data_IF_978870335925
#
_entry.id   IF_978870335925
#
_cell.length_a   1.000
_cell.length_b   1.000
_cell.length_c   1.000
_cell.angle_alpha   90.00
_cell.angle_beta   90.00
_cell.angle_gamma   90.00
#
_symmetry.space_group_name_H-M   'P 1'
#
loop_
_entity.id
_entity.type
_entity.pdbx_description
1 polymer ?
#
# COMPACT_ATOMS: atom_id res chain seq x y z
N UNK A 1 -33.42 -10.68 -13.79
CA UNK A 1 -32.94 -12.06 -14.71
C UNK A 1 -32.55 -11.15 -15.91
N UNK A 2 -32.97 -9.96 -16.57
CA UNK A 2 -32.68 -9.02 -17.60
C UNK A 2 -30.85 -8.11 -17.43
N UNK A 3 -30.83 -7.97 -16.47
CA UNK A 3 -29.49 -7.47 -15.51
C UNK A 3 -28.20 -8.44 -15.96
N UNK A 4 -28.41 -9.39 -16.08
CA UNK A 4 -27.58 -10.91 -16.51
C UNK A 4 -27.38 -11.15 -17.79
N UNK A 5 -28.59 -10.70 -18.61
CA UNK A 5 -28.36 -11.08 -20.22
C UNK A 5 -27.55 -9.74 -20.78
N UNK A 6 -28.10 -8.58 -20.17
CA UNK A 6 -27.74 -7.39 -20.99
C UNK A 6 -26.01 -6.87 -20.42
N UNK A 7 -25.52 -7.63 -19.67
CA UNK A 7 -24.23 -7.48 -19.34
C UNK A 7 -23.42 -8.56 -19.99
N UNK A 8 -23.88 -10.03 -20.58
CA UNK A 8 -23.12 -11.03 -21.52
C UNK A 8 -23.25 -10.43 -22.60
N UNK A 9 -24.52 -9.68 -22.78
CA UNK A 9 -24.15 -8.97 -24.56
C UNK A 9 -23.27 -7.77 -24.45
N UNK A 10 -23.28 -7.18 -23.39
CA UNK A 10 -21.93 -6.43 -23.79
C UNK A 10 -20.58 -6.70 -23.69
N UNK A 11 -20.46 -7.85 -22.69
CA UNK A 11 -19.47 -8.07 -22.72
C UNK A 11 -19.12 -9.18 -24.34
N UNK A 12 -20.01 -9.87 -25.06
CA UNK A 12 -19.66 -10.32 -26.31
C UNK A 12 -19.50 -9.42 -27.35
N UNK A 13 -20.01 -7.99 -26.96
CA UNK A 13 -19.76 -7.06 -28.01
C UNK A 13 -18.74 -6.62 -28.00
N UNK A 14 -17.75 -6.26 -26.77
CA UNK A 14 -16.52 -5.73 -26.86
C UNK A 14 -15.55 -6.81 -27.53
N UNK A 15 -16.16 -8.45 -27.23
CA UNK A 15 -14.82 -9.39 -27.36
C UNK A 15 -14.87 -9.46 -29.04
N UNK A 16 -16.09 -9.00 -29.56
CA UNK A 16 -16.23 -9.09 -31.20
C UNK A 16 -15.15 -7.81 -31.85
N UNK A 17 -15.28 -6.81 -30.98
CA UNK A 17 -15.08 -5.44 -31.10
C UNK A 17 -13.13 -5.68 -31.14
N UNK A 18 -12.48 -6.56 -29.96
CA UNK A 18 -11.37 -6.70 -29.63
C UNK A 18 -10.59 -7.42 -30.98
N UNK A 19 -11.61 -8.71 -31.33
CA UNK A 19 -11.13 -9.21 -32.48
C UNK A 19 -10.87 -9.04 -33.82
N UNK A 20 -11.69 -7.71 -34.04
CA UNK A 20 -12.05 -7.11 -35.53
C UNK A 20 -10.74 -6.10 -35.28
N UNK A 21 -10.27 -5.49 -33.99
CA UNK A 21 -9.14 -4.99 -34.49
C UNK A 21 -7.87 -5.52 -34.13
N UNK A 22 -7.72 -6.82 -33.71
CA UNK A 22 -6.49 -7.69 -34.05
C UNK A 22 -6.62 -8.14 -35.31
N UNK A 23 -7.52 -8.44 -35.87
CA UNK A 23 -7.88 -9.00 -37.54
C UNK A 23 -7.17 -7.71 -37.97
N UNK A 24 -7.01 -6.61 -37.91
CA UNK A 24 -7.60 -5.28 -38.91
C UNK A 24 -5.47 -4.69 -38.30
N UNK A 25 -4.82 -5.02 -37.42
CA UNK A 25 -3.44 -5.67 -36.76
C UNK A 25 -3.10 -6.39 -37.68
N UNK A 26 -3.26 -7.33 -37.71
CA UNK A 26 -2.58 -8.69 -37.93
C UNK A 26 -2.79 -8.45 -39.73
N UNK A 27 -3.49 -7.44 -40.02
CA UNK A 27 -3.37 -7.30 -42.12
C UNK A 27 -3.10 -6.40 -42.28
N UNK A 28 -2.44 -5.08 -41.33
CA UNK A 28 -1.66 -4.29 -41.28
C UNK A 28 -0.33 -4.14 -42.18
N UNK A 29 -0.16 -3.43 -43.16
CA UNK A 29 0.77 -3.22 -43.85
C UNK A 29 2.04 -1.80 -43.27
N UNK A 30 0.92 -1.00 -42.58
CA UNK A 30 2.02 0.28 -42.70
C UNK A 30 1.18 0.72 -40.60
N UNK A 31 2.61 1.42 -39.73
CA UNK A 31 1.90 1.50 -38.74
C UNK A 31 1.14 2.42 -38.34
N UNK A 32 0.71 3.54 -39.24
CA UNK A 32 -0.76 4.32 -39.08
C UNK A 32 -1.97 3.17 -38.87
N UNK A 33 -1.67 2.83 -39.65
CA UNK A 33 -2.97 1.47 -40.02
C UNK A 33 -3.06 0.40 -38.57
N UNK A 34 -2.20 0.55 -37.60
CA UNK A 34 -2.24 -0.21 -36.60
C UNK A 34 -2.15 0.69 -35.76
N UNK A 35 -2.29 2.02 -35.74
CA UNK A 35 -2.62 2.97 -34.68
C UNK A 35 -3.92 3.60 -34.88
N UNK A 36 -4.73 3.26 -36.35
CA UNK A 36 -6.06 4.03 -36.34
C UNK A 36 -6.77 2.48 -35.86
N UNK A 37 -6.57 1.41 -35.96
CA UNK A 37 -7.20 -0.11 -35.23
C UNK A 37 -7.27 0.21 -33.87
N UNK A 38 -6.01 0.27 -33.21
CA UNK A 38 -5.74 0.71 -31.72
C UNK A 38 -6.88 2.18 -31.31
N UNK A 39 -6.97 2.86 -32.59
CA UNK A 39 -7.66 3.96 -32.25
C UNK A 39 -8.90 4.08 -31.83
N UNK A 40 -9.39 3.46 -32.67
CA UNK A 40 -11.05 2.95 -32.58
C UNK A 40 -11.56 2.42 -31.29
N UNK A 41 -10.85 1.64 -30.86
CA UNK A 41 -11.31 0.56 -29.19
C UNK A 41 -11.06 1.81 -28.29
N UNK A 42 -9.99 2.63 -28.55
CA UNK A 42 -9.44 3.49 -27.24
C UNK A 42 -10.25 4.49 -27.57
N UNK A 43 -10.85 5.04 -28.11
CA UNK A 43 -12.04 5.77 -28.06
C UNK A 43 -13.02 6.07 -27.65
N UNK A 44 -13.49 4.09 -27.84
CA UNK A 44 -14.51 3.90 -27.37
C UNK A 44 -14.57 3.29 -25.36
N UNK A 45 -13.13 3.45 -25.29
CA UNK A 45 -13.52 2.94 -23.47
C UNK A 45 -12.78 4.69 -22.86
N UNK A 46 -12.00 5.00 -23.64
CA UNK A 46 -11.40 6.85 -22.84
C UNK A 46 -11.95 7.51 -23.82
N UNK A 47 -11.81 8.83 -23.01
CA UNK A 47 -12.22 10.06 -23.65
C UNK A 47 -10.27 10.67 -24.11
N UNK A 48 -10.19 10.22 -25.55
CA UNK A 48 -9.38 10.65 -26.15
C UNK A 48 -9.70 11.20 -26.89
N UNK A 49 -8.86 12.43 -26.94
CA UNK A 49 -8.97 13.65 -28.25
C UNK A 49 -8.40 13.09 -29.79
N UNK A 50 -8.98 12.94 -30.30
CA UNK A 50 -8.44 12.74 -31.62
C UNK A 50 -7.18 13.91 -32.38
N UNK A 51 -6.94 15.04 -31.85
CA UNK A 51 -6.09 16.11 -32.60
C UNK A 51 -4.75 16.10 -31.46
N UNK A 52 -4.57 14.95 -30.82
CA UNK A 52 -3.68 14.74 -30.28
C UNK A 52 -2.79 13.82 -30.92
N UNK A 53 -3.29 12.85 -32.29
CA UNK A 53 -2.76 12.08 -33.01
C UNK A 53 -2.91 12.77 -34.43
N UNK A 54 -2.98 13.88 -34.72
CA UNK A 54 -3.00 14.43 -35.80
C UNK A 54 -1.56 14.65 -36.49
N UNK A 55 -0.84 14.93 -35.94
CA UNK A 55 1.16 14.86 -36.16
C UNK A 55 1.05 13.90 -36.15
N UNK A 56 0.72 12.70 -35.74
CA UNK A 56 1.17 11.23 -35.19
C UNK A 56 1.30 9.92 -36.40
N UNK A 57 0.26 10.59 -37.33
CA UNK A 57 -0.18 10.05 -38.80
C UNK A 57 -0.54 10.62 -39.93
N UNK A 58 -0.12 9.87 -41.14
CA UNK A 58 -0.16 10.21 -42.21
C UNK A 58 -1.74 11.37 -42.97
N UNK A 59 -1.42 12.19 -43.11
CA UNK A 59 -2.90 12.88 -43.83
C UNK A 59 -3.84 11.75 -44.40
N UNK A 60 -3.61 11.06 -44.94
CA UNK A 60 -4.29 10.06 -45.65
C UNK A 60 -5.42 9.27 -44.80
N UNK A 61 -4.91 9.34 -43.05
CA UNK A 61 -5.61 8.26 -42.31
C UNK A 61 -6.41 9.14 -41.44
N UNK A 62 -6.33 10.40 -41.76
CA UNK A 62 -6.80 11.25 -40.34
C UNK A 62 -8.54 11.12 -40.31
N UNK A 63 -9.03 11.13 -41.92
CA UNK A 63 -10.02 11.06 -41.64
C UNK A 63 -10.73 9.26 -40.83
N UNK A 64 -10.15 8.46 -40.66
CA UNK A 64 -10.42 7.47 -40.54
C UNK A 64 -10.90 7.64 -38.57
N UNK A 65 -9.38 8.46 -38.48
CA UNK A 65 -9.78 8.78 -36.66
C UNK A 65 -10.80 9.80 -36.50
N UNK A 66 -10.81 10.66 -37.33
CA UNK A 66 -12.33 11.69 -36.64
C UNK A 66 -13.61 10.97 -37.26
N UNK A 67 -13.91 10.32 -37.82
CA UNK A 67 -14.86 9.35 -38.19
C UNK A 67 -15.40 8.48 -36.89
N UNK A 68 -14.37 8.09 -35.82
CA UNK A 68 -14.62 7.35 -34.89
C UNK A 68 -15.86 8.13 -33.72
N UNK A 69 -17.03 7.22 -34.08
CA UNK A 69 -18.15 7.30 -33.01
C UNK A 69 -17.52 7.44 -31.59
N UNK A 70 -18.01 8.56 -31.13
CA UNK A 70 -17.27 8.94 -29.59
C UNK A 70 -18.85 8.51 -28.92
N UNK A 71 -18.63 7.54 -28.06
CA UNK A 71 -19.89 7.04 -27.32
C UNK A 71 -20.29 8.02 -26.03
N UNK A 72 -21.54 8.01 -25.76
CA UNK A 72 -21.80 8.86 -24.36
C UNK A 72 -21.07 8.12 -23.33
N UNK A 73 -21.04 9.07 -22.14
CA UNK A 73 -19.94 8.61 -20.91
C UNK A 73 -20.53 7.32 -20.21
N UNK A 74 -21.93 7.34 -20.12
CA UNK A 74 -22.71 5.79 -19.12
C UNK A 74 -22.19 4.47 -19.69
N UNK A 75 -22.15 4.74 -21.42
CA UNK A 75 -21.65 3.75 -22.24
C UNK A 75 -20.65 3.46 -22.12
N UNK A 76 -19.62 4.16 -22.25
CA UNK A 76 -18.37 4.15 -22.52
C UNK A 76 -17.90 3.37 -21.03
N UNK A 77 -18.60 4.20 -19.76
CA UNK A 77 -18.45 3.47 -18.16
C UNK A 77 -18.84 1.84 -18.40
N UNK A 78 -20.13 1.82 -19.01
CA UNK A 78 -20.43 0.31 -19.61
C UNK A 78 -19.14 -0.61 -19.83
N UNK A 79 -18.90 -0.40 -21.27
CA UNK A 79 -17.78 -1.15 -22.48
C UNK A 79 -16.32 -1.23 -21.26
N UNK A 80 -16.14 -0.05 -20.25
CA UNK A 80 -14.91 -0.03 -19.81
C UNK A 80 -14.74 -1.05 -19.17
N UNK A 81 -16.06 -1.37 -18.42
CA UNK A 81 -15.88 -2.06 -17.24
C UNK A 81 -16.18 -4.01 -18.15
N UNK A 82 -16.91 -4.12 -18.36
CA UNK A 82 -16.79 -4.99 -19.49
C UNK A 82 -15.61 -5.80 -20.23
N UNK A 83 -14.94 -4.47 -20.76
CA UNK A 83 -13.76 -4.87 -21.59
C UNK A 83 -12.60 -5.39 -19.95
N UNK A 84 -12.41 -4.31 -18.86
CA UNK A 84 -11.05 -5.08 -18.18
C UNK A 84 -11.92 -6.12 -17.27
N UNK A 85 -12.95 -5.89 -16.65
CA UNK A 85 -13.82 -7.40 -16.37
C UNK A 85 -13.80 -8.35 -16.71
N UNK A 86 -13.41 -8.52 -18.26
CA UNK A 86 -14.22 -9.75 -18.77
C UNK A 86 -12.67 -10.47 -19.61
N UNK A 87 -13.35 -11.21 -20.83
CA UNK A 87 -11.96 -11.69 -21.58
C UNK A 87 -11.29 -10.68 -22.09
N UNK A 88 -11.58 -9.60 -22.30
CA UNK A 88 -11.38 -8.92 -23.81
C UNK A 88 -9.98 -8.19 -23.28
N UNK A 89 -10.10 -7.77 -22.34
CA UNK A 89 -8.40 -7.01 -21.89
C UNK A 89 -7.51 -7.78 -21.74
N UNK A 90 -7.63 -9.16 -20.82
CA UNK A 90 -6.52 -10.16 -21.40
C UNK A 90 -6.00 -10.68 -22.55
N UNK A 91 -7.01 -11.09 -23.65
CA UNK A 91 -6.73 -10.91 -25.16
C UNK A 91 -6.14 -9.93 -25.37
N UNK A 92 -6.56 -8.58 -25.68
CA UNK A 92 -6.17 -7.83 -25.96
C UNK A 92 -4.50 -7.19 -25.57
N UNK A 93 -4.48 -7.41 -24.42
CA UNK A 93 -3.24 -7.29 -23.68
C UNK A 93 -2.16 -8.19 -23.98
N UNK A 94 -2.89 -9.36 -24.09
CA UNK A 94 -1.35 -10.18 -24.67
C UNK A 94 -0.97 -10.17 -26.53
N UNK A 95 -1.67 -9.44 -26.91
CA UNK A 95 -1.78 -9.32 -28.21
C UNK A 95 -0.67 -8.19 -28.29
N UNK A 96 -1.07 -7.30 -27.68
CA UNK A 96 -0.46 -5.88 -27.34
C UNK A 96 1.55 -6.05 -27.07
N UNK A 97 1.16 -7.02 -26.13
CA UNK A 97 2.76 -7.26 -25.67
C UNK A 97 3.41 -8.38 -26.34
N UNK A 98 2.96 -9.38 -26.93
CA UNK A 98 3.24 -10.00 -27.99
C UNK A 98 3.62 -9.83 -29.42
N UNK A 99 2.73 -9.27 -30.18
CA UNK A 99 2.75 -8.77 -31.26
C UNK A 99 2.97 -7.56 -31.63
N UNK A 100 2.43 -6.17 -30.86
CA UNK A 100 2.61 -4.76 -31.18
C UNK A 100 3.72 -4.78 -31.13
N UNK A 101 4.00 -5.25 -29.43
CA UNK A 101 5.38 -4.25 -28.78
C UNK A 101 6.78 -5.19 -29.67
N UNK A 102 6.54 -6.53 -30.40
CA UNK A 102 7.45 -7.20 -30.90
C UNK A 102 7.89 -6.52 -32.59
N UNK A 103 6.59 -6.31 -32.81
CA UNK A 103 6.71 -5.84 -34.40
C UNK A 103 6.34 -4.24 -34.72
N UNK A 104 5.57 -3.65 -33.99
CA UNK A 104 5.19 -2.23 -34.64
C UNK A 104 5.09 -1.11 -33.42
N UNK A 105 5.60 -1.27 -32.50
CA UNK A 105 5.92 -0.41 -30.92
C UNK A 105 7.21 0.64 -31.72
N UNK A 106 8.28 -0.29 -31.86
CA UNK A 106 9.30 0.93 -32.06
C UNK A 106 8.92 1.89 -33.31
N UNK A 107 8.08 1.65 -34.11
CA UNK A 107 7.55 2.56 -35.21
C UNK A 107 6.34 3.59 -35.01
N UNK A 108 6.14 3.39 -33.41
CA UNK A 108 5.29 4.34 -33.45
C UNK A 108 6.02 5.55 -32.65
N UNK A 109 5.27 6.95 -33.53
CA UNK A 109 5.29 8.03 -32.59
C UNK A 109 5.17 7.70 -31.01
N UNK A 110 5.64 9.40 -29.96
CA UNK A 110 5.49 8.90 -28.88
C UNK A 110 3.79 9.53 -28.60
N UNK A 111 3.55 10.25 -29.17
CA UNK A 111 1.80 10.27 -29.33
C UNK A 111 1.25 9.37 -29.35
N UNK A 112 1.29 8.29 -30.35
CA UNK A 112 0.44 7.35 -30.75
C UNK A 112 0.79 6.32 -29.33
N UNK A 113 2.22 6.00 -29.26
CA UNK A 113 2.49 5.09 -28.54
C UNK A 113 1.69 5.26 -26.59
N UNK A 114 1.62 6.92 -26.30
CA UNK A 114 0.64 7.65 -25.23
C UNK A 114 -0.47 6.67 -25.14
N UNK A 115 -1.31 7.58 -26.72
CA UNK A 115 -2.48 7.72 -26.27
C UNK A 115 -3.36 6.59 -26.60
N UNK A 116 -2.45 6.06 -27.35
CA UNK A 116 -2.99 4.02 -28.22
C UNK A 116 -2.67 3.07 -28.19
N UNK A 117 -1.88 2.92 -27.58
CA UNK A 117 -0.92 1.70 -26.51
C UNK A 117 -1.20 1.78 -25.20
N UNK A 118 -0.65 2.91 -24.32
CA UNK A 118 -0.47 2.92 -23.21
C UNK A 118 -1.48 3.46 -22.27
N UNK A 119 -2.53 3.67 -23.04
CA UNK A 119 -3.57 3.86 -22.37
C UNK A 119 -4.49 3.21 -21.97
N UNK A 120 -4.35 1.67 -22.77
CA UNK A 120 -5.36 0.43 -21.81
C UNK A 120 -4.45 -0.11 -20.72
N UNK A 121 -3.43 -0.03 -20.36
CA UNK A 121 -2.73 0.25 -19.36
C UNK A 121 -3.24 1.03 -17.89
N UNK A 122 -2.37 2.29 -18.71
CA UNK A 122 -2.26 3.25 -17.63
C UNK A 122 -3.79 3.73 -17.08
N UNK A 123 -4.91 3.63 -17.74
CA UNK A 123 -6.48 4.08 -17.51
C UNK A 123 -7.16 2.78 -17.20
N UNK A 124 -6.49 1.43 -16.92
CA UNK A 124 -7.48 0.38 -16.80
C UNK A 124 -7.13 0.19 -15.30
N UNK A 125 -8.22 -1.03 -15.32
CA UNK A 125 -7.76 -1.80 -13.86
C UNK A 125 -6.22 -1.58 -13.40
N UNK A 126 -5.40 -2.17 -12.17
CA UNK A 126 -4.32 -1.60 -12.19
C UNK A 126 -4.40 -3.58 -11.68
N UNK A 127 -5.13 -4.39 -10.58
CA UNK A 127 -5.26 -5.15 -10.83
C UNK A 127 -5.02 -6.21 -11.40
N UNK A 128 -6.29 -5.88 -12.61
CA UNK A 128 -6.09 -7.03 -13.81
C UNK A 128 -4.62 -6.54 -14.54
N UNK A 129 -4.07 -5.32 -14.95
CA UNK A 129 -2.88 -4.83 -15.95
C UNK A 129 -1.88 -5.74 -14.98
N UNK A 130 -1.55 -5.61 -13.44
CA UNK A 130 -0.71 -6.38 -13.08
C UNK A 130 -0.68 -7.83 -13.17
N UNK A 131 -1.37 -8.64 -13.43
CA UNK A 131 -2.20 -10.18 -13.56
C UNK A 131 -1.31 -10.40 -14.78
N UNK A 132 -1.45 -9.65 -16.10
CA UNK A 132 -0.79 -9.78 -17.41
C UNK A 132 0.50 -9.88 -17.21
N UNK A 133 0.84 -7.66 -16.86
CA UNK A 133 2.36 -7.67 -17.13
C UNK A 133 3.68 -8.73 -16.17
N UNK A 134 3.58 -9.04 -15.35
CA UNK A 134 3.84 -9.05 -14.10
C UNK A 134 4.49 -10.57 -14.91
N UNK A 135 3.44 -12.00 -15.33
CA UNK A 135 4.04 -12.93 -15.94
C UNK A 135 4.97 -12.97 -17.17
N UNK A 136 5.06 -11.57 -17.49
CA UNK A 136 6.03 -11.17 -18.86
C UNK A 136 7.01 -11.20 -18.68
N UNK A 137 7.30 -10.44 -17.23
CA UNK A 137 9.11 -10.49 -17.15
C UNK A 137 9.81 -11.28 -17.11
N UNK A 138 9.44 -12.79 -16.89
CA UNK A 138 9.82 -13.85 -17.14
C UNK A 138 9.61 -14.79 -18.45
N UNK A 139 9.25 -14.29 -19.29
CA UNK A 139 9.20 -14.67 -20.43
C UNK A 139 10.05 -15.55 -21.05
N UNK A 140 9.99 -16.72 -21.40
CA UNK A 140 11.16 -17.67 -21.59
C UNK A 140 11.14 -17.32 -23.62
N UNK A 141 12.19 -17.52 -24.08
CA UNK A 141 12.61 -17.44 -25.61
C UNK A 141 11.46 -18.28 -26.50
N UNK A 142 10.77 -18.03 -27.18
CA UNK A 142 10.00 -18.60 -28.16
C UNK A 142 10.45 -18.50 -29.55
N UNK A 143 10.57 -19.35 -30.07
CA UNK A 143 11.48 -19.18 -31.60
C UNK A 143 10.14 -17.93 -32.31
N UNK A 144 10.77 -17.17 -33.30
CA UNK A 144 10.08 -15.80 -33.78
C UNK A 144 9.76 -14.48 -33.20
N UNK A 145 9.64 -14.69 -31.97
CA UNK A 145 9.08 -13.66 -30.93
C UNK A 145 10.50 -12.55 -30.52
N UNK A 146 10.55 -11.58 -30.51
CA UNK A 146 11.28 -10.28 -29.83
C UNK A 146 11.62 -10.17 -28.31
N UNK A 147 11.76 -11.34 -28.00
CA UNK A 147 11.24 -11.71 -26.23
C UNK A 147 11.99 -10.15 -25.32
N UNK A 148 12.82 -9.94 -25.93
CA UNK A 148 13.80 -8.45 -25.55
C UNK A 148 12.92 -7.18 -25.80
N UNK A 149 11.85 -6.72 -26.56
CA UNK A 149 11.29 -6.15 -26.75
C UNK A 149 9.87 -6.52 -25.95
N UNK A 150 8.82 -7.41 -25.77
CA UNK A 150 8.42 -7.98 -24.96
C UNK A 150 8.56 -7.21 -23.08
N UNK A 151 9.79 -8.25 -23.02
CA UNK A 151 9.82 -7.91 -21.60
C UNK A 151 10.72 -6.42 -21.09
N UNK A 152 11.21 -5.52 -22.23
CA UNK A 152 11.61 -4.44 -22.20
C UNK A 152 10.54 -3.32 -22.13
N UNK A 153 9.26 -3.61 -23.03
CA UNK A 153 7.96 -2.46 -22.91
C UNK A 153 7.16 -3.18 -21.49
N UNK A 154 7.35 -4.35 -21.15
CA UNK A 154 6.67 -5.04 -19.96
C UNK A 154 7.40 -4.02 -18.35
N UNK A 155 8.32 -3.97 -18.61
CA UNK A 155 9.46 -3.40 -17.65
C UNK A 155 8.81 -2.02 -17.65
N UNK A 156 8.75 -1.43 -18.60
CA UNK A 156 8.50 0.11 -19.34
C UNK A 156 7.01 0.68 -18.23
N UNK A 157 6.33 -0.91 -19.00
CA UNK A 157 4.41 -1.19 -18.77
C UNK A 157 4.20 -0.74 -16.89
N UNK A 158 5.17 -1.18 -16.33
CA UNK A 158 5.03 -1.66 -14.99
C UNK A 158 5.49 -0.30 -14.29
N UNK A 159 6.92 0.43 -14.99
CA UNK A 159 6.90 1.52 -14.04
C UNK A 159 6.05 2.42 -14.40
N UNK A 160 5.73 2.72 -15.74
CA UNK A 160 4.50 4.15 -16.07
C UNK A 160 3.49 3.54 -14.84
N UNK A 161 2.87 2.57 -15.11
CA UNK A 161 1.49 2.51 -14.16
C UNK A 161 1.55 2.05 -12.93
N UNK A 162 2.46 1.59 -12.24
CA UNK A 162 2.46 1.65 -11.04
C UNK A 162 3.06 2.81 -10.51
N UNK A 163 4.53 3.01 -11.27
CA UNK A 163 5.15 3.77 -9.85
C UNK A 163 5.21 5.37 -10.43
N UNK A 164 5.04 5.68 -12.02
CA UNK A 164 4.86 7.52 -12.38
C UNK A 164 2.95 7.56 -11.93
N UNK A 165 2.47 6.76 -12.50
CA UNK A 165 1.09 6.81 -12.27
C UNK A 165 0.10 6.22 -11.12
N UNK A 166 1.04 6.73 -10.37
CA UNK A 166 0.18 6.25 -8.64
C UNK A 166 -0.24 5.06 -8.67
N UNK A 167 0.25 3.78 -9.65
CA UNK A 167 -0.80 2.76 -9.59
C UNK A 167 -1.16 2.01 -8.47
N UNK A 168 -0.27 2.40 -7.00
CA UNK A 168 -0.63 1.98 -5.70
C UNK A 168 -1.53 2.28 -4.70
N UNK A 169 -1.72 3.44 -5.11
CA UNK A 169 -2.97 4.26 -4.37
C UNK A 169 -3.97 3.88 -5.18
N UNK A 170 -4.11 3.46 -6.65
CA UNK A 170 -4.97 3.32 -7.40
C UNK A 170 -5.12 1.66 -6.95
N UNK A 171 -4.89 1.07 -6.67
CA UNK A 171 -5.08 -0.59 -6.36
C UNK A 171 -5.76 -0.65 -5.14
N UNK A 172 -5.35 0.41 -3.65
CA UNK A 172 -5.75 0.51 -2.61
C UNK A 172 -7.12 0.97 -2.89
N UNK A 173 -7.47 2.32 -3.77
CA UNK A 173 -9.05 2.37 -4.01
C UNK A 173 -9.65 1.55 -4.84
N UNK A 174 -9.14 0.93 -5.68
CA UNK A 174 -9.80 -0.46 -6.62
C UNK A 174 -10.65 -1.83 -5.34
N UNK A 175 -10.10 -2.07 -4.43
CA UNK A 175 -10.32 -2.18 -2.84
C UNK A 175 -11.09 -1.79 -1.86
N UNK A 176 -10.70 -0.62 -1.61
CA UNK A 176 -11.87 0.41 -1.14
C UNK A 176 -12.96 0.91 -1.33
N UNK A 177 -13.43 1.02 -2.85
CA UNK A 177 -13.88 1.18 -3.17
C UNK A 177 -15.54 0.37 -3.22
N UNK A 178 -15.37 -0.84 -2.79
CA UNK A 178 -16.82 -1.81 -3.36
C UNK A 178 -17.87 -1.71 -1.94
N UNK A 179 -18.54 -0.76 -1.03
CA UNK A 179 -19.19 -0.25 -0.63
C UNK A 179 -20.70 -0.22 -1.26
N UNK A 180 -20.87 -0.67 -2.93
CA UNK A 180 -21.86 -1.03 -3.67
C UNK A 180 -22.10 -2.77 -3.34
N UNK A 181 -21.23 -3.42 -3.69
CA UNK A 181 -21.37 -4.50 -3.90
C UNK A 181 -21.15 -5.44 -2.76
N UNK A 182 -22.67 -5.62 -2.02
CA UNK A 182 -23.08 -6.08 -0.83
C UNK A 182 -22.87 -7.73 -0.20
N UNK A 183 -22.26 -8.83 -1.76
CA UNK A 183 -22.10 -9.76 -1.27
C UNK A 183 -20.88 -10.65 -1.74
N UNK A 184 -19.84 -9.95 -2.06
CA UNK A 184 -18.44 -11.15 -1.84
C UNK A 184 -18.57 -10.88 -0.71
N UNK A 185 -17.82 -12.30 -0.20
CA UNK A 185 -17.61 -12.61 1.20
C UNK A 185 -16.01 -12.17 1.15
N UNK A 186 -16.03 -11.74 2.79
CA UNK A 186 -14.50 -10.65 3.17
C UNK A 186 -13.69 -11.74 3.17
N UNK A 187 -13.80 -13.09 2.81
CA UNK A 187 -12.31 -14.04 2.58
C UNK A 187 -12.12 -13.86 0.99
N UNK A 188 -13.16 -13.81 -0.07
CA UNK A 188 -12.62 -13.98 -1.07
C UNK A 188 -12.26 -12.72 -2.01
N UNK A 189 -12.24 -11.05 -1.34
CA UNK A 189 -11.68 -9.81 -1.52
C UNK A 189 -10.32 -9.96 -0.54
N UNK A 190 -9.86 -10.78 0.98
CA UNK A 190 -8.40 -10.97 1.46
C UNK A 190 -7.66 -11.63 0.54
N UNK A 191 -8.64 -12.40 -0.25
CA UNK A 191 -7.32 -13.68 -1.46
C UNK A 191 -6.94 -12.43 -2.48
N UNK A 192 -7.98 -12.33 -3.15
CA UNK A 192 -7.56 -11.15 -4.12
C UNK A 192 -6.66 -10.26 -3.60
N UNK A 193 -6.21 -9.58 -2.24
CA UNK A 193 -5.79 -8.46 -1.57
C UNK A 193 -4.33 -9.09 -2.13
N UNK A 194 -4.63 -10.43 -1.38
CA UNK A 194 -3.24 -10.80 -0.68
C UNK A 194 -2.38 -11.34 -2.29
N UNK A 195 -2.97 -11.58 -3.07
CA UNK A 195 -2.53 -12.41 -4.07
C UNK A 195 -2.00 -10.95 -4.90
N UNK A 196 -2.59 -9.59 -5.04
CA UNK A 196 -2.19 -8.71 -5.75
C UNK A 196 -0.89 -8.11 -4.91
N UNK A 197 -1.06 -7.76 -3.80
CA UNK A 197 0.20 -7.39 -2.78
C UNK A 197 1.33 -8.55 -3.24
N UNK A 198 1.25 -9.77 -3.57
CA UNK A 198 2.10 -11.37 -3.66
C UNK A 198 2.66 -10.19 -5.18
N UNK A 199 2.14 -10.49 -6.05
CA UNK A 199 2.17 -9.71 -7.75
C UNK A 199 3.08 -8.74 -7.53
N UNK A 200 2.80 -7.53 -6.63
CA UNK A 200 3.27 -6.20 -6.40
C UNK A 200 4.70 -6.13 -5.77
N UNK A 201 4.74 -7.64 -4.79
CA UNK A 201 5.86 -7.29 -3.88
C UNK A 201 6.72 -8.12 -4.57
N UNK A 202 6.47 -9.62 -5.91
CA UNK A 202 7.36 -9.78 -7.29
C UNK A 202 8.11 -9.28 -7.63
N UNK A 203 7.61 -7.81 -8.11
CA UNK A 203 8.34 -7.50 -9.27
C UNK A 203 9.60 -7.25 -9.50
N UNK A 204 10.09 -6.81 -8.33
CA UNK A 204 11.84 -6.72 -8.37
C UNK A 204 12.66 -7.97 -8.47
N UNK A 205 11.73 -8.59 -8.14
CA UNK A 205 12.50 -10.27 -8.16
C UNK A 205 12.89 -10.93 -10.06
N UNK A 206 11.25 -10.08 -10.38
CA UNK A 206 11.39 -10.59 -11.90
C UNK A 206 11.80 -10.08 -12.73
N UNK A 207 12.26 -8.57 -12.52
CA UNK A 207 12.69 -7.52 -13.34
C UNK A 207 14.39 -7.95 -13.44
N UNK A 208 15.00 -7.56 -14.57
CA UNK A 208 16.02 -8.05 -15.46
C UNK A 208 17.05 -7.47 -14.34
N UNK A 209 18.17 -7.92 -15.12
CA UNK A 209 19.48 -6.71 -14.27
C UNK A 209 20.03 -5.74 -14.56
N UNK A 210 19.21 -5.77 -15.95
CA UNK A 210 19.52 -4.78 -17.15
C UNK A 210 18.34 -3.82 -16.92
N UNK A 211 17.08 -4.01 -16.34
CA UNK A 211 15.96 -3.36 -16.24
C UNK A 211 16.44 -2.05 -15.24
N UNK A 212 15.39 -1.49 -15.97
CA UNK A 212 15.02 0.41 -15.41
C UNK A 212 15.80 0.52 -13.74
N UNK A 213 16.21 1.40 -13.16
CA UNK A 213 16.77 1.60 -11.38
C UNK A 213 15.64 1.79 -10.93
N UNK A 214 14.38 2.07 -11.31
CA UNK A 214 12.88 2.20 -10.85
C UNK A 214 12.63 0.80 -10.18
N UNK A 215 13.38 -0.29 -10.83
CA UNK A 215 12.87 -1.69 -10.58
C UNK A 215 13.66 -2.40 -9.54
N UNK A 216 14.49 -1.86 -9.31
CA UNK A 216 15.68 -2.64 -8.59
C UNK A 216 14.95 -2.55 -7.26
N UNK A 217 15.06 -3.52 -6.25
CA UNK A 217 14.16 -3.59 -4.72
C UNK A 217 14.56 -2.88 -4.27
N UNK A 218 14.95 -1.51 -3.32
CA UNK A 218 15.19 -0.36 -3.24
C UNK A 218 14.41 0.69 -3.57
N UNK A 219 14.85 1.18 -4.75
CA UNK A 219 13.98 2.07 -5.63
C UNK A 219 13.09 1.95 -5.64
N UNK A 220 12.04 0.58 -5.95
CA UNK A 220 10.89 -0.38 -6.63
C UNK A 220 10.32 0.48 -4.68
N UNK A 221 10.41 -0.24 -3.70
CA UNK A 221 9.73 -0.59 -2.25
C UNK A 221 9.66 1.03 -1.67
N UNK A 222 11.17 1.88 -1.90
CA UNK A 222 10.39 3.28 -1.81
C UNK A 222 9.62 3.98 -2.33
N UNK A 223 9.06 4.30 -3.64
CA UNK A 223 8.21 4.36 -4.56
C UNK A 223 6.99 3.65 -3.72
N UNK A 224 7.00 2.78 -3.73
CA UNK A 224 5.85 1.84 -3.11
C UNK A 224 5.33 2.14 -1.54
N UNK A 225 6.34 2.25 -0.69
CA UNK A 225 6.12 3.09 0.17
C UNK A 225 5.61 4.63 0.49
N UNK A 226 6.23 5.35 -0.13
CA UNK A 226 5.55 6.83 -0.11
C UNK A 226 4.13 7.00 -0.65
N UNK A 227 4.07 5.96 -1.78
CA UNK A 227 2.26 5.65 -2.35
C UNK A 227 1.37 5.52 -1.50
N UNK A 228 1.93 4.45 -0.38
CA UNK A 228 0.95 3.65 0.32
C UNK A 228 0.72 4.83 1.27
N UNK A 229 1.89 5.90 2.21
CA UNK A 229 1.58 6.94 2.91
C UNK A 229 0.61 7.44 2.59
N UNK A 230 0.78 8.55 1.52
CA UNK A 230 -0.11 8.97 0.89
C UNK A 230 -1.52 9.08 0.55
N UNK A 231 -1.97 7.82 1.27
CA UNK A 231 -3.00 7.27 1.14
C UNK A 231 -3.96 8.53 3.02
N UNK A 232 -2.78 8.62 3.61
CA UNK A 232 -3.35 9.29 4.93
C UNK A 232 -3.92 10.34 4.34
N UNK A 233 -2.90 11.29 3.93
CA UNK A 233 -3.67 12.65 3.19
C UNK A 233 -4.55 12.89 2.56
N UNK A 234 -4.91 11.70 1.26
CA UNK A 234 -5.52 11.77 0.83
C UNK A 234 -7.42 11.59 1.47
N UNK A 235 -7.14 10.23 2.44
CA UNK A 235 -8.48 10.33 3.78
C UNK A 235 -9.00 11.30 4.58
N UNK A 236 -7.38 12.50 5.19
CA UNK A 236 -7.83 13.63 5.38
C UNK A 236 -9.16 14.41 4.62
N UNK A 237 -8.51 14.40 3.61
CA UNK A 237 -9.44 15.20 2.42
C UNK A 237 -10.82 14.74 2.25
N UNK A 238 -10.78 13.24 1.94
CA UNK A 238 -12.24 12.92 1.72
C UNK A 238 -13.36 12.69 3.32
N UNK A 239 -12.75 12.70 4.56
CA UNK A 239 -13.34 13.42 5.42
C UNK A 239 -13.91 14.42 6.21
N UNK A 240 -13.06 15.84 5.05
CA UNK A 240 -13.88 16.72 4.84
C UNK A 240 -15.02 17.24 4.35
N UNK A 241 -15.47 16.20 3.52
CA UNK A 241 -16.48 16.27 2.62
C UNK A 241 -17.54 15.47 3.38
N UNK A 242 -17.55 14.84 4.55
CA UNK A 242 -18.81 14.43 5.73
C UNK A 242 -19.57 12.91 5.01
N UNK A 243 -18.38 12.16 4.61
CA UNK A 243 -19.08 10.31 4.26
C UNK A 243 -18.79 10.19 6.08
N UNK A 244 -19.79 9.55 6.53
CA UNK A 244 -20.33 8.56 7.77
C UNK A 244 -19.24 7.54 7.84
N UNK A 245 -18.97 7.57 9.29
CA UNK A 245 -17.04 6.39 9.48
C UNK A 245 -17.71 4.99 9.51
N UNK A 246 -18.69 5.04 9.70
CA UNK A 246 -19.13 3.34 9.94
C UNK A 246 -19.14 1.90 8.93
N UNK A 247 -19.04 2.30 7.46
CA UNK A 247 -18.79 1.27 6.36
C UNK A 247 -17.48 1.84 6.13
N UNK A 248 -16.71 2.27 6.88
CA UNK A 248 -14.91 2.43 6.47
C UNK A 248 -14.29 1.14 7.63
N UNK A 249 -14.85 0.43 8.13
CA UNK A 249 -14.02 -0.90 8.77
C UNK A 249 -13.80 -2.03 7.57
N UNK A 250 -14.74 -1.69 6.40
CA UNK A 250 -14.96 -3.09 5.32
C UNK A 250 -13.48 -2.32 4.36
N UNK A 251 -12.81 -1.66 5.08
CA UNK A 251 -11.76 -1.24 3.78
C UNK A 251 -10.64 -2.34 3.52
N UNK A 252 -11.09 -2.74 2.01
CA UNK A 252 -10.18 -3.40 1.33
C UNK A 252 -8.72 -2.65 0.84
N UNK A 253 -8.88 -1.08 1.15
CA UNK A 253 -7.33 -0.71 1.10
C UNK A 253 -6.43 -0.66 2.00
N UNK A 254 -7.09 -0.52 3.47
CA UNK A 254 -6.52 -0.68 4.54
C UNK A 254 -6.10 -2.18 4.68
N UNK A 255 -6.85 -3.22 4.19
CA UNK A 255 -6.03 -4.41 3.77
C UNK A 255 -4.93 -4.48 3.10
N UNK A 256 -5.62 -3.96 2.00
CA UNK A 256 -3.81 -4.17 1.22
C UNK A 256 -2.73 -3.46 1.27
N UNK A 257 -2.82 -2.23 2.67
CA UNK A 257 -1.82 -1.95 2.73
C UNK A 257 -1.23 -2.73 3.77
N UNK A 258 -1.85 -2.95 4.43
CA UNK A 258 -1.54 -3.83 5.82
C UNK A 258 -0.23 -5.57 5.28
N UNK A 259 -1.11 -6.09 3.97
CA UNK A 259 -0.25 -6.71 3.24
C UNK A 259 0.69 -6.55 3.14
N UNK A 260 0.95 -5.47 2.01
CA UNK A 260 2.09 -4.75 1.27
C UNK A 260 2.78 -4.69 2.28
N UNK A 261 2.87 -3.94 3.52
CA UNK A 261 3.84 -3.53 5.00
C UNK A 261 4.40 -4.82 4.89
N UNK A 262 3.62 -6.23 5.15
CA UNK A 262 4.06 -7.70 5.33
C UNK A 262 4.60 -8.00 4.36
N UNK A 263 4.47 -7.58 3.22
CA UNK A 263 5.27 -8.02 2.21
C UNK A 263 6.56 -7.63 2.19
N UNK A 264 6.79 -6.47 1.87
CA UNK A 264 7.83 -5.36 1.67
C UNK A 264 8.91 -5.75 3.58
N UNK A 265 8.51 -6.16 4.53
CA UNK A 265 9.18 -6.78 6.09
C UNK A 265 9.65 -7.85 5.53
N UNK A 266 8.77 -9.00 4.92
CA UNK A 266 9.43 -10.44 4.59
C UNK A 266 10.79 -10.16 3.77
N UNK A 267 10.81 -9.27 2.71
CA UNK A 267 11.98 -9.09 2.05
C UNK A 267 12.87 -8.39 2.69
N UNK A 268 13.07 -7.86 3.30
CA UNK A 268 13.96 -7.64 4.77
C UNK A 268 14.06 -5.79 4.00
N UNK A 269 12.93 -5.20 3.47
CA UNK A 269 13.35 -3.87 3.66
C UNK A 269 12.12 -3.10 4.49
N UNK A 270 12.26 -4.04 5.67
CA UNK A 270 11.64 -2.98 7.17
C UNK A 270 12.58 -1.25 7.25
N UNK A 271 13.40 -1.66 7.27
CA UNK A 271 14.59 -0.84 7.48
C UNK A 271 13.77 0.61 6.39
N UNK A 272 13.51 0.66 5.48
CA UNK A 272 13.29 1.39 4.10
C UNK A 272 11.75 1.72 4.59
N UNK A 273 11.01 0.78 5.05
CA UNK A 273 9.60 0.95 4.97
C UNK A 273 9.98 1.88 6.45
N UNK A 274 10.25 1.97 7.37
CA UNK A 274 10.33 2.64 9.06
C UNK A 274 10.73 4.40 8.46
N UNK A 275 12.12 4.17 7.46
CA UNK A 275 12.73 5.24 7.02
C UNK A 275 11.41 6.20 6.87
N UNK A 276 10.81 5.60 5.58
CA UNK A 276 9.62 6.78 5.31
C UNK A 276 8.35 7.39 6.01
N UNK A 277 8.35 5.78 7.11
CA UNK A 277 6.87 5.93 7.79
C UNK A 277 7.60 7.17 9.23
N UNK A 278 8.30 6.81 9.66
CA UNK A 278 8.68 7.61 10.90
C UNK A 278 8.84 9.23 11.04
N UNK A 279 9.39 9.84 9.94
CA UNK A 279 9.01 11.05 9.40
C UNK A 279 7.73 11.64 9.20
N UNK A 280 6.85 10.70 8.56
CA UNK A 280 5.53 11.25 8.39
C UNK A 280 4.80 11.70 9.57
N UNK A 281 5.02 10.54 10.62
CA UNK A 281 4.11 10.19 11.70
C UNK A 281 4.66 11.44 12.97
N UNK A 282 6.15 11.81 12.68
CA UNK A 282 7.00 12.65 13.67
C UNK A 282 6.48 14.22 13.14
N UNK A 283 6.10 14.37 11.61
CA UNK A 283 5.64 15.47 11.11
C UNK A 283 4.01 16.08 11.57
N UNK A 284 3.74 15.24 11.93
CA UNK A 284 1.94 15.32 12.41
C UNK A 284 2.08 15.67 13.62
N UNK A 285 2.73 14.68 14.64
CA UNK A 285 2.76 14.84 15.99
C UNK A 285 3.58 16.13 16.40
N UNK A 286 4.30 16.76 15.64
CA UNK A 286 5.22 17.64 16.19
C UNK A 286 4.18 19.04 15.66
N UNK A 287 3.49 18.93 14.23
CA UNK A 287 2.18 20.12 14.11
C UNK A 287 1.57 19.95 14.96
N UNK A 288 0.88 18.83 16.05
CA UNK A 288 -0.02 19.38 16.82
C UNK A 288 0.95 20.03 18.00
N UNK A 289 1.89 19.32 18.47
CA UNK A 289 2.95 19.86 19.72
C UNK A 289 3.04 21.26 19.46
N UNK A 290 3.11 22.31 18.45
CA UNK A 290 3.68 23.38 18.14
C UNK A 290 2.13 24.23 17.87
N UNK A 291 0.48 23.19 17.76
CA UNK A 291 -0.20 23.96 17.96
C UNK A 291 -0.91 24.04 18.67
N UNK A 292 -0.51 24.30 19.78
CA UNK A 292 -1.39 24.17 20.79
C UNK A 292 -0.56 24.69 22.18
N UNK A 293 -1.11 25.43 23.25
CA UNK A 293 -1.00 26.43 24.41
C UNK A 293 -1.20 25.23 25.35
N UNK A 294 -0.09 24.49 25.89
CA UNK A 294 -0.62 23.78 27.39
C UNK A 294 -1.17 22.64 28.09
N UNK A 295 -2.35 21.88 27.07
CA UNK A 295 -2.36 20.62 27.27
C UNK A 295 -3.32 19.69 25.58
N UNK A 296 -2.33 18.45 25.38
CA UNK A 296 -2.61 18.40 24.30
C UNK A 296 -3.18 16.66 25.06
N UNK A 297 -4.97 16.76 24.89
CA UNK A 297 -5.58 16.17 25.91
C UNK A 297 -6.06 14.80 24.64
N UNK A 298 -5.75 13.20 25.20
CA UNK A 298 -6.09 12.31 24.35
C UNK A 298 -7.03 12.01 23.44
N UNK A 299 -8.21 12.93 23.99
CA UNK A 299 -9.10 13.62 22.59
C UNK A 299 -9.28 13.93 21.86
N UNK A 300 -8.31 15.15 21.65
CA UNK A 300 -7.83 15.89 20.49
C UNK A 300 -7.19 15.18 19.42
N UNK A 301 -6.25 14.59 19.27
CA UNK A 301 -5.70 13.44 18.83
C UNK A 301 -6.21 12.20 18.57
N UNK A 302 -6.85 11.91 18.80
CA UNK A 302 -7.81 10.46 18.64
C UNK A 302 -8.81 10.81 17.45
N UNK A 303 -9.69 11.97 17.68
CA UNK A 303 -10.56 12.31 16.85
C UNK A 303 -10.07 12.86 15.56
N UNK A 304 -8.60 13.20 15.45
CA UNK A 304 -8.12 13.49 13.99
C UNK A 304 -7.73 12.14 12.73
N UNK A 305 -8.76 12.03 12.12
CA UNK A 305 -8.57 11.13 10.69
C UNK A 305 -7.49 10.68 10.64
N UNK A 306 -6.86 11.50 10.31
CA UNK A 306 -5.17 11.38 9.79
C UNK A 306 -4.43 10.15 11.00
N UNK A 307 -4.63 10.73 12.20
CA UNK A 307 -4.29 9.36 13.32
C UNK A 307 -4.92 8.41 13.59
N UNK A 308 -6.25 8.55 13.55
CA UNK A 308 -6.97 7.16 13.44
C UNK A 308 -6.27 6.57 12.19
N UNK A 309 -5.66 6.97 10.69
CA UNK A 309 -5.27 6.12 9.56
C UNK A 309 -3.59 5.10 9.84
N UNK A 310 -2.96 6.09 11.24
CA UNK A 310 -1.60 5.32 11.18
C UNK A 310 -2.49 3.86 12.38
N UNK A 311 -3.44 4.09 13.46
CA UNK A 311 -3.54 3.41 13.78
C UNK A 311 -4.48 1.97 13.42
N UNK A 312 -4.90 2.36 12.29
CA UNK A 312 -5.76 0.88 11.07
C UNK A 312 -4.77 0.51 10.25
N UNK A 313 -3.06 1.28 10.24
CA UNK A 313 -2.30 0.19 9.49
C UNK A 313 -2.00 -0.66 10.14
N UNK A 314 -1.36 -0.04 11.11
CA UNK A 314 -0.79 -1.04 11.93
C UNK A 314 -2.15 -2.22 12.65
N UNK A 315 -3.28 -2.32 12.65
CA UNK A 315 -4.39 -3.23 12.80
C UNK A 315 -4.58 -3.93 11.48
N UNK A 316 -4.51 -3.27 10.32
CA UNK A 316 -4.72 -4.49 9.00
C UNK A 316 -3.52 -5.06 8.83
N UNK A 317 -2.18 -4.96 9.43
CA UNK A 317 -0.83 -6.59 9.70
C UNK A 317 -1.52 -7.23 10.27
N UNK A 318 -1.58 -8.27 9.32
CA UNK A 318 -2.12 -9.53 9.99
C UNK A 318 -0.89 -10.50 10.00
N UNK A 319 0.34 -10.25 9.50
CA UNK A 319 1.20 -11.24 9.89
C UNK A 319 2.07 -11.04 11.36
N UNK A 320 2.40 -11.65 12.51
CA UNK A 320 2.99 -11.54 13.85
C UNK A 320 4.45 -10.83 13.83
N UNK A 321 5.30 -11.92 12.93
CA UNK A 321 6.53 -11.27 12.60
C UNK A 321 6.64 -10.37 11.82
N UNK A 322 5.70 -9.64 11.00
CA UNK A 322 5.67 -8.22 10.35
C UNK A 322 5.46 -7.31 11.90
N UNK A 323 4.64 -7.44 12.57
CA UNK A 323 4.10 -6.38 13.43
C UNK A 323 5.63 -6.09 14.56
N UNK A 324 6.00 -7.23 15.02
CA UNK A 324 7.17 -7.22 15.59
C UNK A 324 8.20 -6.50 14.69
N UNK A 325 8.85 -7.00 13.56
CA UNK A 325 10.05 -6.40 13.22
C UNK A 325 10.00 -5.03 13.01
N UNK A 326 8.84 -4.59 12.49
CA UNK A 326 8.08 -2.95 12.47
C UNK A 326 8.69 -2.21 13.93
N UNK A 327 8.08 -2.78 15.02
CA UNK A 327 8.34 -2.18 16.02
C UNK A 327 9.44 -2.21 16.35
N UNK A 328 10.54 -2.99 16.43
CA UNK A 328 11.36 -3.11 16.53
C UNK A 328 12.78 -2.71 16.09
N UNK A 329 12.42 -2.11 14.53
CA UNK A 329 13.29 -0.99 14.13
C UNK A 329 12.73 0.44 14.05
N UNK A 330 11.56 0.58 14.11
CA UNK A 330 10.99 1.82 14.74
C UNK A 330 11.46 2.50 16.28
N UNK A 331 11.63 1.23 16.87
CA UNK A 331 12.26 1.90 17.81
C UNK A 331 13.87 1.56 18.25
N UNK A 332 14.72 1.28 17.35
CA UNK A 332 15.82 1.12 16.85
C UNK A 332 16.37 2.60 16.31
N UNK A 333 15.28 2.93 15.64
CA UNK A 333 15.37 4.33 14.84
C UNK A 333 15.00 5.26 15.56
N UNK A 334 14.65 5.39 16.08
CA UNK A 334 14.24 6.52 17.34
C UNK A 334 15.36 6.74 17.94
N UNK A 335 15.80 5.70 18.54
CA UNK A 335 17.16 5.83 19.66
C UNK A 335 18.25 6.16 18.46
N UNK A 336 18.70 5.81 17.37
CA UNK A 336 19.74 6.28 16.45
C UNK A 336 19.76 7.67 16.01
N UNK A 337 18.69 8.32 16.23
CA UNK A 337 17.79 9.43 16.24
C UNK A 337 18.03 10.56 16.98
N UNK A 338 18.31 10.34 18.01
CA UNK A 338 18.47 10.70 19.02
C UNK A 338 16.72 11.83 19.42
N UNK A 339 15.44 10.82 19.16
CA UNK A 339 14.44 11.32 18.87
C UNK A 339 13.67 11.34 20.85
N UNK A 340 13.18 12.45 20.89
CA UNK A 340 12.82 13.16 22.44
C UNK A 340 11.99 11.99 22.87
N UNK A 341 11.60 11.98 24.15
CA UNK A 341 11.19 10.44 25.04
C UNK A 341 9.32 11.38 24.74
N UNK A 342 9.12 12.67 24.34
CA UNK A 342 7.86 13.23 24.13
C UNK A 342 7.13 12.84 22.58
N UNK A 343 8.49 12.84 21.63
CA UNK A 343 8.49 11.86 20.00
C UNK A 343 8.13 10.65 20.20
N UNK A 344 8.86 10.08 20.86
CA UNK A 344 8.78 8.40 20.70
C UNK A 344 7.36 7.86 21.35
N UNK A 345 7.15 8.74 22.02
CA UNK A 345 5.86 8.33 23.08
C UNK A 345 4.76 8.06 22.58
N UNK A 346 4.55 9.74 21.76
CA UNK A 346 3.67 9.69 20.80
C UNK A 346 3.35 9.07 18.87
N UNK A 347 4.73 8.51 18.69
CA UNK A 347 4.87 7.80 17.67
C UNK A 347 4.40 6.25 18.23
N UNK A 348 4.79 6.06 19.12
CA UNK A 348 4.15 4.50 19.70
C UNK A 348 2.85 4.60 20.00
N UNK A 349 2.31 5.48 20.89
CA UNK A 349 0.83 5.51 20.96
C UNK A 349 -0.11 5.58 19.60
N UNK A 350 0.76 6.16 18.93
CA UNK A 350 -0.05 6.27 17.55
C UNK A 350 -0.23 5.35 16.80
N UNK A 351 0.76 4.30 16.42
CA UNK A 351 0.60 3.29 16.16
C UNK A 351 0.45 2.07 16.89
N UNK A 352 0.70 2.05 18.12
CA UNK A 352 0.72 0.32 18.40
C UNK A 352 -0.36 0.43 19.68
N UNK A 353 -0.90 1.25 20.46
CA UNK A 353 -2.12 2.27 21.26
C UNK A 353 -3.43 1.01 20.77
N UNK A 354 -3.81 1.06 19.56
CA UNK A 354 -4.99 0.09 19.11
C UNK A 354 -4.82 -1.46 19.44
N UNK A 355 -3.73 -1.56 18.65
CA UNK A 355 -2.92 -3.16 18.28
C UNK A 355 -2.67 -3.91 19.69
N UNK A 356 -1.96 -2.82 20.87
CA UNK A 356 -1.91 -3.37 21.82
C UNK A 356 -3.06 -3.62 22.66
N UNK A 357 -4.29 -2.96 22.63
CA UNK A 357 -5.16 -3.28 23.59
C UNK A 357 -6.16 -4.31 22.81
N UNK A 358 -6.27 -4.48 21.74
CA UNK A 358 -7.13 -5.56 20.52
C UNK A 358 -6.47 -7.41 21.13
N UNK A 359 -5.12 -7.17 21.06
CA UNK A 359 -3.89 -7.94 20.33
C UNK A 359 -3.53 -8.54 22.04
N UNK A 360 -3.35 -10.19 22.24
CA UNK A 360 -2.90 -10.57 23.44
C UNK A 360 -1.54 -10.39 23.03
N UNK A 361 -1.04 -10.81 21.70
CA UNK A 361 0.33 -11.22 21.26
C UNK A 361 1.38 -9.88 21.39
N UNK A 362 0.43 -9.03 20.56
CA UNK A 362 1.55 -7.80 20.93
C UNK A 362 1.56 -7.00 22.17
N UNK A 363 0.48 -7.29 22.98
CA UNK A 363 1.14 -7.23 24.49
C UNK A 363 2.02 -8.12 25.06
N UNK A 364 1.78 -9.72 24.82
CA UNK A 364 3.08 -10.02 25.03
C UNK A 364 4.55 -9.72 24.41
N UNK A 365 4.20 -9.36 23.06
CA UNK A 365 5.62 -8.99 22.01
C UNK A 365 6.44 -7.77 23.20
N UNK A 366 5.78 -6.68 23.28
CA UNK A 366 6.09 -5.66 23.94
C UNK A 366 6.58 -5.63 25.36
N UNK A 367 5.71 -6.86 26.58
CA UNK A 367 6.49 -6.74 27.67
C UNK A 367 7.32 -7.88 27.90
N UNK A 368 6.84 -8.93 27.59
CA UNK A 368 7.84 -10.12 27.72
C UNK A 368 8.99 -10.60 27.00
N UNK A 369 8.72 -10.34 25.40
CA UNK A 369 9.42 -10.47 24.53
C UNK A 369 10.18 -8.77 24.74
N UNK A 370 10.20 -7.90 24.13
CA UNK A 370 11.19 -7.10 24.04
C UNK A 370 11.75 -5.98 25.56
N UNK A 371 10.97 -6.34 26.54
CA UNK A 371 11.37 -5.95 28.00
C UNK A 371 12.73 -7.00 28.54
N UNK A 372 12.17 -8.13 28.04
CA UNK A 372 12.90 -9.42 29.07
C UNK A 372 14.51 -10.38 28.12
N UNK A 373 13.57 -10.23 26.59
CA UNK A 373 14.66 -11.14 25.81
C UNK A 373 15.71 -10.47 25.06
N UNK A 374 15.40 -9.32 24.34
CA UNK A 374 15.69 -8.35 23.81
C UNK A 374 16.20 -7.43 24.15
N UNK A 375 17.71 -7.42 23.27
CA UNK A 375 18.54 -6.11 23.87
C UNK A 375 18.17 -4.93 23.29
N UNK A 376 17.85 -3.87 23.90
CA UNK A 376 17.44 -2.40 23.26
C UNK A 376 18.18 -1.19 23.57
N UNK A 377 18.68 -0.03 23.28
CA UNK A 377 19.03 1.17 24.06
C UNK A 377 18.29 1.44 25.30
N UNK A 378 18.95 2.03 26.01
CA UNK A 378 18.28 2.39 27.52
C UNK A 378 17.09 3.56 26.94
N UNK A 379 17.26 4.50 25.93
CA UNK A 379 15.67 5.10 25.73
C UNK A 379 14.82 4.52 25.25
N UNK A 380 14.96 3.43 24.53
CA UNK A 380 13.98 2.64 24.05
C UNK A 380 13.31 1.78 25.05
N UNK A 381 14.03 1.06 26.23
CA UNK A 381 13.13 0.41 27.46
C UNK A 381 12.78 1.41 28.20
N UNK A 382 12.93 2.65 28.04
CA UNK A 382 12.42 3.64 29.08
C UNK A 382 10.60 3.83 28.21
N UNK A 383 10.94 3.77 26.82
CA UNK A 383 9.55 3.89 26.02
C UNK A 383 8.91 3.04 26.17
N UNK A 384 9.10 2.10 25.98
CA UNK A 384 8.41 0.59 26.01
C UNK A 384 7.71 0.73 27.84
N UNK A 385 8.50 0.66 28.62
CA UNK A 385 7.45 0.67 30.17
C UNK A 385 6.50 1.40 29.63
N UNK A 386 7.08 2.77 29.38
CA UNK A 386 5.74 3.96 29.29
C UNK A 386 5.00 3.73 28.58
N UNK A 387 5.02 3.01 27.30
CA UNK A 387 3.93 2.32 26.38
C UNK A 387 3.46 1.33 27.14
N UNK A 388 4.11 0.29 27.57
CA UNK A 388 3.33 -1.39 27.80
C UNK A 388 2.89 -1.25 29.02
N UNK A 389 3.86 -0.67 29.70
CA UNK A 389 3.71 -1.16 31.44
C UNK A 389 2.51 0.50 32.14
N UNK A 390 3.00 1.25 32.32
CA UNK A 390 2.68 2.67 32.41
C UNK A 390 0.74 2.53 31.65
N UNK A 391 1.00 2.22 30.37
CA UNK A 391 0.01 2.54 29.55
C UNK A 391 -1.00 3.47 29.42
N UNK A 392 -0.41 5.13 29.77
CA UNK A 392 -0.97 6.17 30.08
C UNK A 392 -0.89 6.54 28.58
N UNK A 393 -2.07 7.71 28.38
CA UNK A 393 -2.01 8.38 27.34
C UNK A 393 -0.64 9.09 27.31
N UNK A 394 -0.09 10.25 26.00
CA UNK A 394 1.00 11.08 26.23
C UNK A 394 0.55 12.37 26.69
N UNK A 395 1.01 12.68 27.34
CA UNK A 395 0.14 14.05 28.32
C UNK A 395 -0.52 13.97 29.46
N UNK A 396 -0.72 12.94 30.20
CA UNK A 396 -1.38 12.57 31.54
C UNK A 396 -0.12 12.29 32.41
N UNK A 397 -0.54 13.15 33.83
CA UNK A 397 0.17 12.55 35.04
C UNK A 397 0.15 11.24 34.92
N UNK A 398 1.04 10.02 35.63
CA UNK A 398 1.05 9.20 36.09
C UNK A 398 0.07 8.64 37.56
N UNK A 399 -0.22 10.01 38.42
CA UNK A 399 -1.47 10.17 39.22
C UNK A 399 -2.56 9.48 38.93
N UNK A 400 -3.03 9.55 37.89
CA UNK A 400 -4.64 9.70 37.61
C UNK A 400 -5.00 8.26 37.24
N UNK A 401 -4.04 7.40 37.38
CA UNK A 401 -4.70 5.99 36.16
C UNK A 401 -4.13 4.88 37.39
N UNK A 402 -5.15 4.75 38.29
CA UNK A 402 -5.02 3.22 38.74
C UNK A 402 -5.48 2.41 37.87
N UNK A 403 -4.82 1.34 37.26
CA UNK A 403 -5.68 0.51 36.48
C UNK A 403 -4.71 -1.13 36.95
N UNK A 404 -5.96 -1.83 37.25
CA UNK A 404 -5.84 -3.30 38.25
C UNK A 404 -5.08 -4.11 37.65
N UNK A 405 -4.72 -3.76 36.05
CA UNK A 405 -3.46 -4.99 35.45
C UNK A 405 -2.13 -4.48 35.81
N UNK A 406 -1.67 -3.44 36.13
CA UNK A 406 -0.60 -2.78 36.17
C UNK A 406 0.53 -3.70 37.00
N UNK A 407 0.08 -3.69 38.44
CA UNK A 407 0.21 -4.34 39.37
C UNK A 407 0.73 -5.67 39.36
N UNK A 408 0.05 -6.55 38.66
CA UNK A 408 -0.02 -7.85 38.08
C UNK A 408 1.44 -8.11 36.81
N UNK A 409 1.24 -7.03 36.27
CA UNK A 409 2.37 -7.11 35.49
C UNK A 409 3.43 -6.57 35.42
N UNK A 410 3.80 -5.94 36.85
CA UNK A 410 5.33 -5.12 37.24
C UNK A 410 5.65 -6.47 38.14
N UNK A 411 4.39 -7.31 38.88
CA UNK A 411 5.05 -8.33 39.66
C UNK A 411 5.43 -9.45 39.10
N UNK A 412 4.50 -9.72 37.82
CA UNK A 412 5.12 -10.45 37.00
C UNK A 412 6.95 -10.45 36.36
N UNK A 413 7.15 -9.22 36.01
CA UNK A 413 8.67 -8.83 35.82
C UNK A 413 9.49 -8.85 36.52
N UNK A 414 8.74 -8.32 37.50
CA UNK A 414 9.63 -8.57 39.12
C UNK A 414 9.83 -10.44 39.29
N UNK A 415 9.54 -10.75 38.98
CA UNK A 415 10.02 -12.63 39.55
C UNK A 415 10.71 -13.16 38.54
N UNK A 416 10.81 -12.37 37.40
CA UNK A 416 11.42 -12.95 35.98
C UNK A 416 12.74 -12.12 36.10
N UNK A 417 13.01 -10.39 36.22
CA UNK A 417 14.31 -10.16 36.89
C UNK A 417 14.71 -10.28 37.79
N UNK A 418 14.23 -10.96 39.01
CA UNK A 418 15.05 -11.57 40.29
C UNK A 418 16.17 -12.76 40.00
N UNK A 419 15.56 -13.38 38.75
CA UNK A 419 15.95 -14.61 38.73
C UNK A 419 17.48 -14.26 38.33
N UNK A 420 18.46 -15.48 38.38
CA UNK A 420 19.48 -15.39 38.73
C UNK A 420 20.12 -15.43 36.83
N UNK A 421 19.09 -16.28 36.48
CA UNK A 421 19.41 -16.47 34.82
C UNK A 421 19.09 -15.46 34.39
N UNK A 422 18.64 -14.14 34.41
CA UNK A 422 17.93 -12.89 34.27
C UNK A 422 19.43 -11.89 34.79
N UNK A 423 19.72 -11.96 35.42
CA UNK A 423 20.88 -11.25 36.61
C UNK A 423 22.04 -11.54 35.48
N UNK A 424 22.55 -12.90 35.15
CA UNK A 424 23.97 -13.14 34.81
C UNK A 424 23.73 -13.10 32.88
N UNK A 425 22.43 -12.95 32.12
CA UNK A 425 22.28 -12.41 30.43
C UNK A 425 21.77 -11.42 30.35
N UNK A 426 21.59 -10.14 31.18
CA UNK A 426 21.16 -9.42 30.86
C UNK A 426 21.69 -8.06 30.76
N UNK A 427 22.41 -7.19 29.48
CA UNK A 427 23.27 -5.88 29.77
C UNK A 427 22.91 -5.13 31.10
N UNK A 428 24.30 -4.63 31.90
CA UNK A 428 23.71 -3.99 32.84
C UNK A 428 22.66 -2.76 32.81
N UNK A 429 22.54 -1.78 31.60
CA UNK A 429 22.27 -0.80 31.23
C UNK A 429 20.40 -1.54 31.31
N UNK A 430 20.48 -2.14 31.04
CA UNK A 430 18.93 -2.87 30.72
C UNK A 430 18.56 -3.59 32.28
N UNK A 431 19.55 -4.18 33.41
CA UNK A 431 19.20 -3.76 34.71
C UNK A 431 18.86 -2.60 35.20
N UNK A 432 19.33 -1.76 34.66
CA UNK A 432 19.79 -0.79 35.45
C UNK A 432 18.34 0.25 35.58
N UNK A 433 18.18 0.37 34.02
CA UNK A 433 16.83 0.49 33.32
C UNK A 433 14.98 0.28 34.50
N UNK A 434 15.33 -1.31 34.53
CA UNK A 434 14.14 -2.22 34.81
C UNK A 434 14.26 -1.71 36.80
N UNK A 435 15.62 -1.61 37.59
CA UNK A 435 15.62 -1.16 38.77
C UNK A 435 14.68 0.11 39.35
N UNK A 436 15.06 1.00 38.02
CA UNK A 436 14.97 2.55 38.68
C UNK A 436 13.42 2.18 38.57
N UNK A 437 13.11 2.10 37.28
CA UNK A 437 11.29 2.38 37.36
C UNK A 437 10.93 1.53 37.69
N UNK A 438 11.26 0.20 38.45
CA UNK A 438 10.26 -0.61 39.36
C UNK A 438 10.62 0.28 40.60
N UNK A 439 11.56 0.68 41.19
CA UNK A 439 11.57 1.52 42.51
C UNK A 439 10.44 2.74 42.27
N UNK A 440 10.40 3.73 41.17
CA UNK A 440 9.80 4.64 40.96
C UNK A 440 7.75 4.39 41.02
N UNK A 441 7.83 3.26 40.26
CA UNK A 441 6.18 2.48 40.07
C UNK A 441 6.08 1.87 41.78
N UNK A 442 6.84 1.57 42.47
CA UNK A 442 6.39 1.02 43.91
C UNK A 442 6.39 2.32 45.10
N UNK A 443 7.35 3.20 44.52
CA UNK A 443 7.21 4.43 45.26
C UNK A 443 5.93 5.54 45.01
N UNK A 444 4.94 5.43 43.84
CA UNK A 444 4.03 5.59 43.83
C UNK A 444 2.74 5.21 44.75
N UNK A 445 3.01 3.63 44.60
CA UNK A 445 2.52 3.44 45.64
C UNK A 445 2.52 3.48 46.96
N UNK A 446 3.51 3.88 47.87
CA UNK A 446 3.70 4.38 49.00
C UNK A 446 2.90 6.01 49.10
N UNK A 447 2.87 6.59 48.18
CA UNK A 447 2.06 7.84 48.68
C UNK A 447 0.12 7.22 48.39
N UNK A 448 0.12 6.39 47.92
CA UNK A 448 -1.18 5.93 47.79
C UNK A 448 -1.66 4.79 48.84
N UNK A 449 -0.77 4.61 49.81
CA UNK A 449 -0.95 3.88 51.12
C UNK A 449 -1.37 4.17 52.49
N UNK A 450 -0.86 5.77 52.33
CA UNK A 450 -0.97 6.73 53.47
C UNK A 450 -2.39 7.41 53.07
N UNK A 451 -3.40 7.42 52.37
CA UNK A 451 -4.91 7.67 52.20
C UNK A 451 -5.77 6.42 52.59
#
# INVERSE_FOLDING_TARGET
MEEGSEKRELEHEVISNVAEVISAIKNAKHVDQVICALHSIATILFPVDPSLLSDSIDESYRDQVFSVEVPTAEKRNGWWRAFYRGAAFPTLARFLLLDVASNWLGCFPFSAQKYVYDVFFVRGLVSEVLQILVPFLQLNAVDGLDVNAVLSNSERLLVLCLLENKGVVQLAREFGGSSKLRNVTDVHTKMDVSRVAQIVASIPDKARMNSSTSLSSHVFFKQVVVQLLSLAEEREMILLVNVEMDEMDKNGAMFFVGEMFSRICRRGSTDLLSSELIPEVLRLVNGCLSSNNDSITKGLLVSKPVMVFWSRIMESISDPYTTERISEVILQKLATQDANDVQAYWLLWLLFHRIFKLQASVRSMFVDKFLLWKVFPLSCLKWILQFAVHECPPGSSLSEHNRPGLLNTVQRLMAVWSKKEFVQTAPIEQQACILFNCTSILKVKSMWIEE
#
